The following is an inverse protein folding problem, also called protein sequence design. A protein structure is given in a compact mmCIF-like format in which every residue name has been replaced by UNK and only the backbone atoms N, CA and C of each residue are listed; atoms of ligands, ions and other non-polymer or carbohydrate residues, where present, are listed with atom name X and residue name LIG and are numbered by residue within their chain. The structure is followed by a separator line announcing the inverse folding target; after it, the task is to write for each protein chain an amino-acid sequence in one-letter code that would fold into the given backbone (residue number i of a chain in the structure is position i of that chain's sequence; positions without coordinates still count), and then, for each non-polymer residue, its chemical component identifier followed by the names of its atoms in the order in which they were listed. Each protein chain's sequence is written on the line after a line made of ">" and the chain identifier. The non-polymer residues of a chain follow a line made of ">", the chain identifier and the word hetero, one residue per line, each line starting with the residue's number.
data_IF_771958389883
#
_entry.id   IF_771958389883
#
_cell.length_a   1.000
_cell.length_b   1.000
_cell.length_c   1.000
_cell.angle_alpha   90.00
_cell.angle_beta   90.00
_cell.angle_gamma   90.00
#
_symmetry.space_group_name_H-M   'P 1'
#
loop_
_entity.id
_entity.type
_entity.pdbx_description
1 polymer ?
#
# COMPACT_ATOMS: atom_id res chain seq x y z
N UNK A 1 9.57 0.05 10.76
CA UNK A 1 9.12 0.16 11.75
C UNK A 1 8.59 -1.25 12.02
N UNK A 2 8.87 -2.21 13.35
CA UNK A 2 7.91 -3.64 13.70
C UNK A 2 6.79 -3.31 14.34
N UNK A 3 5.68 -3.62 13.44
CA UNK A 3 4.25 -3.11 14.29
C UNK A 3 3.70 -4.44 15.15
N UNK A 4 4.17 -5.64 14.67
CA UNK A 4 3.50 -6.80 15.48
C UNK A 4 4.59 -7.60 14.86
N UNK A 5 4.30 -9.39 15.22
CA UNK A 5 5.47 -10.21 14.80
C UNK A 5 5.54 -10.07 13.02
N UNK A 6 4.48 -10.17 12.44
CA UNK A 6 3.95 -10.31 11.18
C UNK A 6 4.06 -9.08 10.06
N UNK A 7 3.82 -7.66 10.62
CA UNK A 7 3.48 -6.43 10.13
C UNK A 7 4.65 -5.55 10.58
N UNK A 8 5.15 -4.72 9.27
CA UNK A 8 5.95 -3.70 9.28
C UNK A 8 6.00 -2.69 8.58
N UNK A 9 5.97 -1.75 9.14
CA UNK A 9 6.11 0.11 8.21
C UNK A 9 7.10 -0.04 7.96
N UNK A 10 6.91 0.35 6.38
CA UNK A 10 8.47 0.56 5.75
C UNK A 10 8.33 1.88 4.67
N UNK A 11 7.49 2.51 4.74
CA UNK A 11 6.99 3.86 4.15
C UNK A 11 6.56 4.78 5.09
N UNK A 12 6.40 6.05 4.69
CA UNK A 12 5.91 6.83 5.32
C UNK A 12 6.39 8.52 5.39
N UNK A 13 6.16 9.39 5.68
CA UNK A 13 6.59 10.64 6.11
C UNK A 13 7.86 10.90 6.37
N UNK A 14 8.43 10.56 7.58
CA UNK A 14 9.39 10.64 8.37
C UNK A 14 10.44 9.26 8.09
N UNK A 15 9.82 8.34 7.47
CA UNK A 15 10.63 6.68 7.17
C UNK A 15 11.18 6.70 6.20
N UNK A 16 10.62 7.00 4.56
CA UNK A 16 11.13 6.92 3.56
C UNK A 16 11.49 8.55 2.59
N UNK A 17 10.29 9.16 2.36
CA UNK A 17 10.03 10.49 2.14
C UNK A 17 8.81 11.02 2.43
N UNK A 18 8.83 12.47 2.34
CA UNK A 18 7.98 13.49 2.69
C UNK A 18 6.80 13.38 2.07
N UNK A 19 6.55 12.86 1.08
CA UNK A 19 5.86 12.74 -0.15
C UNK A 19 4.91 11.19 -0.24
N UNK A 20 6.20 10.21 1.29
CA UNK A 20 5.29 9.04 1.15
C UNK A 20 4.19 8.79 1.72
N UNK A 21 2.89 8.21 1.45
CA UNK A 21 1.76 7.23 2.70
C UNK A 21 2.69 6.35 3.21
N UNK A 22 2.00 5.70 4.74
CA UNK A 22 2.38 4.92 4.90
C UNK A 22 2.25 3.38 4.11
N UNK A 23 3.38 2.64 4.21
CA UNK A 23 3.46 1.25 3.37
C UNK A 23 3.67 0.78 4.03
N UNK A 24 3.39 -0.63 4.00
CA UNK A 24 3.31 -1.97 4.95
C UNK A 24 3.84 -2.79 4.38
N UNK A 25 5.11 -4.24 5.14
CA UNK A 25 5.24 -5.49 4.58
C UNK A 25 4.32 -6.42 5.55
N UNK A 26 3.89 -7.24 5.14
CA UNK A 26 2.73 -8.10 5.80
C UNK A 26 3.93 -9.08 5.71
N UNK A 27 4.27 -10.06 6.62
CA UNK A 27 5.34 -11.36 6.85
C UNK A 27 3.56 -12.64 6.59
N UNK A 28 3.37 -13.30 5.96
CA UNK A 28 2.50 -14.69 5.65
C UNK A 28 2.99 -15.64 6.00
N UNK A 29 4.40 -15.70 6.20
CA UNK A 29 5.24 -16.89 6.47
C UNK A 29 5.42 -18.02 5.45
N UNK A 30 4.63 -17.86 4.45
CA UNK A 30 4.70 -18.81 3.27
C UNK A 30 4.84 -17.40 1.86
N UNK A 31 4.02 -16.01 1.98
CA UNK A 31 4.07 -15.49 1.43
C UNK A 31 4.49 -13.98 1.87
N UNK A 32 5.09 -12.79 1.25
CA UNK A 32 4.93 -11.70 1.68
C UNK A 32 4.24 -10.84 0.75
N UNK A 33 3.60 -10.03 1.39
CA UNK A 33 3.10 -8.67 0.64
C UNK A 33 3.03 -7.22 0.66
N UNK A 34 3.37 -5.87 -0.24
CA UNK A 34 3.87 -4.59 0.09
C UNK A 34 2.34 -4.16 -0.16
N UNK A 35 1.45 -3.60 0.70
CA UNK A 35 0.61 -3.10 0.87
C UNK A 35 1.21 -1.32 1.50
N UNK A 36 0.35 -0.91 -0.29
CA UNK A 36 1.22 0.37 -0.83
C UNK A 36 2.23 0.74 -0.58
N UNK A 37 3.35 1.30 -1.68
CA UNK A 37 4.54 1.00 -1.70
C UNK A 37 4.95 2.83 -1.68
N UNK A 38 4.26 3.83 -2.11
CA UNK A 38 5.11 4.74 -1.93
C UNK A 38 4.98 5.78 -2.83
N UNK A 39 5.83 7.16 -3.59
CA UNK A 39 6.24 7.47 -4.19
C UNK A 39 7.80 7.25 -4.96
N UNK A 40 7.86 7.62 -5.98
CA UNK A 40 9.21 6.90 -6.65
C UNK A 40 10.59 7.94 -6.09
N UNK A 41 10.49 8.72 -5.50
CA UNK A 41 10.97 9.88 -4.45
C UNK A 41 11.51 9.22 -3.21
N UNK A 42 10.54 8.47 -2.92
CA UNK A 42 11.03 6.97 -1.56
C UNK A 42 11.43 5.10 -1.67
N UNK A 43 11.67 5.04 -2.86
CA UNK A 43 11.55 3.97 -3.49
C UNK A 43 13.08 3.05 -2.81
N UNK A 44 14.14 3.86 -3.17
CA UNK A 44 15.26 3.11 -2.62
C UNK A 44 14.84 2.78 -0.88
N UNK A 45 14.75 4.29 -0.26
CA UNK A 45 14.84 4.02 1.13
C UNK A 45 13.63 3.11 1.86
N UNK A 46 12.56 3.22 0.55
CA UNK A 46 11.36 1.78 1.10
C UNK A 46 12.02 0.26 0.94
N UNK A 47 13.04 0.15 -0.19
CA UNK A 47 13.70 -1.16 -0.64
C UNK A 47 14.71 -1.34 0.58
N UNK A 48 15.52 -0.37 0.76
CA UNK A 48 16.46 -0.68 2.27
C UNK A 48 15.46 -0.60 3.45
N UNK A 49 14.74 -0.40 3.71
CA UNK A 49 13.62 -0.51 5.20
C UNK A 49 13.44 -2.32 4.60
N UNK A 50 12.90 -2.43 3.64
CA UNK A 50 12.58 -3.68 3.79
C UNK A 50 13.43 -4.87 3.86
N UNK A 51 14.84 -4.42 3.63
CA UNK A 51 16.19 -5.00 3.58
C UNK A 51 16.55 -5.40 5.30
N UNK A 52 16.31 -4.40 6.04
CA UNK A 52 16.64 -3.65 7.39
C UNK A 52 15.35 -4.40 8.04
N UNK A 53 14.32 -4.71 7.58
CA UNK A 53 13.39 -5.63 8.01
C UNK A 53 13.49 -7.03 8.25
N UNK A 54 14.86 -7.23 7.65
CA UNK A 54 15.52 -8.80 7.40
C UNK A 54 14.58 -9.75 6.14
N UNK A 55 13.60 -8.86 5.25
CA UNK A 55 13.85 -9.71 3.77
C UNK A 55 14.07 -9.44 3.01
N UNK A 56 14.06 -9.73 1.60
CA UNK A 56 14.67 -9.72 0.68
C UNK A 56 12.89 -9.11 -0.76
N UNK A 57 13.45 -8.08 -1.52
CA UNK A 57 12.35 -7.22 -1.65
C UNK A 57 12.10 -8.37 -2.89
N UNK A 58 12.34 -9.71 -3.60
CA UNK A 58 12.44 -10.51 -4.58
C UNK A 58 11.28 -11.47 -4.01
N UNK A 59 11.02 -11.78 -2.88
CA UNK A 59 10.49 -12.82 -2.53
C UNK A 59 8.69 -11.89 -2.06
N UNK A 60 8.56 -10.78 -2.18
CA UNK A 60 7.15 -10.24 -2.10
C UNK A 60 6.49 -10.58 -3.48
N UNK A 61 5.56 -11.10 -3.17
CA UNK A 61 4.78 -12.27 -4.02
C UNK A 61 3.67 -10.79 -4.69
N UNK A 62 3.22 -9.49 -4.09
CA UNK A 62 2.16 -8.45 -5.00
C UNK A 62 2.53 -7.26 -3.76
N UNK A 63 2.37 -6.25 -5.15
CA UNK A 63 1.82 -4.82 -4.43
C UNK A 63 0.47 -4.82 -4.31
N UNK A 64 -0.09 -4.82 -3.00
CA UNK A 64 -1.64 -4.73 -3.06
C UNK A 64 -1.83 -3.28 -2.35
N UNK A 65 -2.29 -2.67 -3.31
CA UNK A 65 -2.44 -1.07 -3.12
C UNK A 65 -4.15 -0.26 -2.60
N UNK A 66 -3.90 0.58 -1.30
CA UNK A 66 -5.15 0.57 -0.99
C UNK A 66 -6.41 1.89 -2.04
N UNK A 67 -5.47 2.06 -2.60
CA UNK A 67 -5.76 3.08 -4.48
C UNK A 67 -5.17 3.70 -4.85
N UNK A 68 -5.30 4.56 -6.32
CA UNK A 68 -4.63 4.66 -7.22
C UNK A 68 -4.01 6.39 -6.91
N UNK A 69 -3.80 7.06 -6.09
CA UNK A 69 -2.71 8.32 -5.73
C UNK A 69 -1.51 8.06 -5.64
N UNK A 70 -0.60 9.05 -5.91
CA UNK A 70 0.99 8.77 -6.49
C UNK A 70 1.68 8.60 -4.84
N UNK A 71 1.13 8.93 -4.04
CA UNK A 71 2.03 8.86 -3.07
C UNK A 71 2.04 7.46 -2.11
N UNK A 72 0.69 7.03 -2.41
CA UNK A 72 0.58 5.06 -2.33
C UNK A 72 0.84 3.82 -3.40
N UNK A 73 1.14 4.78 -4.78
CA UNK A 73 1.39 3.97 -5.82
C UNK A 73 2.82 3.64 -6.88
N UNK A 74 2.56 5.13 -6.52
CA UNK A 74 3.81 6.21 -7.69
C UNK A 74 5.13 5.45 -8.07
N UNK A 75 5.53 4.59 -7.36
CA UNK A 75 6.67 3.94 -6.72
C UNK A 75 6.20 2.33 -7.77
N UNK A 76 5.30 1.64 -8.03
CA UNK A 76 4.92 1.01 -8.33
C UNK A 76 5.49 0.54 -9.63
N UNK A 77 5.80 1.07 -10.82
CA UNK A 77 6.71 1.14 -11.60
C UNK A 77 8.34 0.36 -11.47
N UNK A 78 8.33 1.10 -10.72
CA UNK A 78 10.02 0.78 -9.94
C UNK A 78 10.39 -0.34 -9.78
N UNK A 79 9.45 -0.67 -8.51
CA UNK A 79 9.09 -2.05 -8.16
C UNK A 79 9.53 -3.39 -8.34
N UNK A 80 8.15 -2.99 -10.06
CA UNK A 80 8.08 -4.23 -11.22
C UNK A 80 9.13 -4.06 -12.02
N UNK A 81 9.84 -2.85 -12.50
CA UNK A 81 11.18 -3.07 -13.10
C UNK A 81 12.58 -3.60 -12.00
N UNK A 82 12.50 -3.32 -11.18
CA UNK A 82 13.79 -4.11 -10.27
C UNK A 82 13.46 -5.78 -9.71
N UNK A 83 12.29 -5.59 -9.30
CA UNK A 83 11.85 -7.58 -8.72
C UNK A 83 10.76 -7.96 -9.60
N UNK A 84 10.13 -7.45 -10.78
CA UNK A 84 8.77 -7.90 -11.32
C UNK A 84 7.99 -8.02 -10.61
N UNK A 85 7.77 -7.19 -9.53
CA UNK A 85 6.40 -6.82 -8.68
C UNK A 85 4.89 -6.88 -9.47
N UNK A 86 4.24 -7.75 -9.30
CA UNK A 86 2.76 -7.47 -9.47
C UNK A 86 2.15 -6.48 -9.19
N UNK A 87 1.41 -5.32 -9.38
CA UNK A 87 0.58 -4.48 -8.63
C UNK A 87 -0.87 -4.79 -8.59
N UNK A 88 -1.32 -5.14 -7.89
CA UNK A 88 -3.11 -5.10 -7.35
C UNK A 88 -3.89 -4.17 -7.23
N UNK A 89 -5.02 -4.03 -7.56
CA UNK A 89 -5.43 -2.70 -7.44
C UNK A 89 -6.95 -3.21 -7.75
N UNK A 90 -8.03 -2.11 -6.91
CA UNK A 90 -9.40 -2.33 -7.48
C UNK A 90 -9.60 -1.62 -8.69
N UNK A 91 -10.46 -2.35 -9.58
CA UNK A 91 -10.85 -1.84 -10.53
C UNK A 91 -11.24 -0.74 -10.97
N UNK A 92 -12.28 -0.21 -10.36
CA UNK A 92 -11.98 1.55 -10.27
C UNK A 92 -10.94 2.80 -10.42
N UNK A 93 -10.28 1.86 -10.07
CA UNK A 93 -9.03 2.79 -10.23
C UNK A 93 -8.18 2.14 -11.33
N UNK A 94 -8.47 1.49 -11.56
CA UNK A 94 -7.14 0.79 -12.98
C UNK A 94 -6.44 1.76 -13.76
N UNK A 95 -7.42 2.63 -14.35
CA UNK A 95 -7.49 3.44 -15.65
C UNK A 95 -6.41 4.38 -15.31
N UNK A 96 -6.85 5.22 -13.97
CA UNK A 96 -5.84 6.06 -13.60
C UNK A 96 -3.95 5.62 -13.78
N UNK A 97 -4.00 4.56 -13.03
CA UNK A 97 -2.46 4.06 -12.82
C UNK A 97 -2.46 3.70 -14.02
N UNK A 98 -2.70 2.53 -14.88
CA UNK A 98 -2.53 2.35 -16.25
C UNK A 98 -2.20 3.72 -17.05
N UNK A 99 -2.63 4.80 -17.49
CA UNK A 99 -2.51 5.92 -18.65
C UNK A 99 -1.61 6.47 -17.23
N UNK A 100 -1.56 6.68 -16.34
CA UNK A 100 -0.38 7.53 -15.75
C UNK A 100 -1.12 8.97 -15.73
N UNK A 101 -1.98 9.03 -15.70
CA UNK A 101 -3.36 10.06 -15.50
C UNK A 101 -2.51 11.56 -14.44
N UNK A 102 -1.77 12.11 -14.46
CA UNK A 102 -1.51 12.95 -13.45
C UNK A 102 -2.66 13.74 -12.91
N UNK A 103 -3.46 13.99 -12.87
CA UNK A 103 -4.88 14.53 -12.25
C UNK A 103 -5.53 13.25 -11.40
N UNK A 104 -5.88 12.72 -11.95
CA UNK A 104 -6.79 11.29 -11.73
C UNK A 104 -5.96 11.06 -10.56
N UNK A 105 -4.21 10.77 -10.83
CA UNK A 105 -3.42 10.06 -9.32
C UNK A 105 -2.98 11.30 -8.46
N UNK A 106 -3.28 12.67 -8.79
CA UNK A 106 -3.18 13.94 -7.76
C UNK A 106 -1.11 14.16 -7.99
N UNK A 107 -1.11 12.91 -9.14
CA UNK A 107 0.95 13.53 -8.93
C UNK A 107 1.17 14.84 -9.55
N UNK A 108 0.08 15.44 -10.20
CA UNK A 108 0.55 16.71 -10.92
C UNK A 108 -0.06 17.95 -9.99
N UNK A 109 -1.25 17.66 -9.63
CA UNK A 109 -1.87 18.80 -8.28
C UNK A 109 -1.34 18.70 -7.04
N UNK A 110 -0.65 17.84 -6.35
CA UNK A 110 -0.30 17.92 -4.75
C UNK A 110 1.16 17.94 -5.07
N UNK A 111 1.87 17.36 -6.08
CA UNK A 111 3.14 16.83 -5.72
C UNK A 111 4.12 17.79 -7.36
N UNK A 112 3.43 17.89 -8.00
CA UNK A 112 4.10 19.01 -9.33
C UNK A 112 4.81 18.02 -10.30
N UNK A 113 4.53 16.52 -9.97
CA UNK A 113 5.01 15.68 -10.98
C UNK A 113 4.07 14.58 -11.80
N UNK A 114 4.88 13.70 -12.56
CA UNK A 114 4.45 12.85 -13.42
C UNK A 114 3.99 11.53 -12.69
N UNK A 115 2.96 11.00 -13.11
CA UNK A 115 2.74 9.24 -12.75
C UNK A 115 3.37 8.18 -13.69
N UNK A 116 4.31 7.37 -13.24
CA UNK A 116 4.90 6.82 -13.64
C UNK A 116 4.05 5.04 -14.18
N UNK A 117 3.34 5.39 -15.37
CA UNK A 117 2.73 4.30 -15.06
C UNK A 117 2.76 2.90 -15.05
N UNK A 118 1.83 1.88 -14.37
CA UNK A 118 1.86 0.78 -14.11
C UNK A 118 1.14 -0.32 -14.37
N UNK A 119 0.97 -1.19 -15.42
CA UNK A 119 0.05 -2.12 -15.95
C UNK A 119 -0.43 -2.75 -14.34
N UNK A 120 -1.12 -3.46 -13.69
CA UNK A 120 -2.57 -3.27 -12.97
C UNK A 120 -2.46 -5.13 -13.48
N UNK A 121 -1.87 -6.04 -12.07
CA UNK A 121 -1.65 -7.63 -12.84
C UNK A 121 -3.06 -8.18 -12.48
N UNK A 122 -3.58 -7.83 -11.36
CA UNK A 122 -4.97 -8.62 -10.31
C UNK A 122 -5.88 -7.53 -9.67
N UNK A 123 -7.03 -7.59 -9.83
CA UNK A 123 -8.51 -7.04 -9.47
C UNK A 123 -8.44 -7.41 -7.77
N UNK A 124 -8.44 -5.96 -6.86
CA UNK A 124 -8.84 -6.32 -5.64
C UNK A 124 -10.46 -5.98 -5.10
N UNK A 125 -11.25 -6.78 -5.54
CA UNK A 125 -12.45 -6.87 -5.07
C UNK A 125 -12.79 -6.81 -3.48
N UNK A 126 -14.21 -6.80 -3.40
CA UNK A 126 -14.83 -6.64 -1.96
C UNK A 126 -14.50 -8.13 -1.27
N UNK A 127 -13.91 -8.57 -0.06
CA UNK A 127 -14.49 -9.88 0.23
C UNK A 127 -12.54 -10.93 -0.09
N UNK A 128 -12.17 -10.29 -1.15
CA UNK A 128 -10.86 -10.94 -1.35
C UNK A 128 -10.17 -11.76 -0.25
N UNK A 129 -9.57 -12.98 -0.09
CA UNK A 129 -8.46 -12.88 0.61
C UNK A 129 -7.45 -13.52 0.23
N UNK A 130 -6.31 -13.52 0.85
CA UNK A 130 -4.99 -13.84 0.79
C UNK A 130 -4.68 -14.51 2.25
N UNK A 131 -4.67 -15.64 2.05
CA UNK A 131 -4.81 -16.58 2.77
C UNK A 131 -2.97 -17.08 3.10
N UNK A 132 -2.69 -17.00 4.40
CA UNK A 132 -0.98 -17.04 4.39
C UNK A 132 -1.08 -17.84 5.84
N UNK A 133 0.21 -18.89 6.37
CA UNK A 133 0.70 -19.69 7.35
C UNK A 133 0.43 -18.65 8.51
N UNK A 134 0.30 -17.40 8.62
CA UNK A 134 0.96 -16.63 9.69
C UNK A 134 -0.40 -15.20 9.91
N UNK A 135 -1.43 -15.12 8.51
CA UNK A 135 -1.80 -14.28 8.41
C UNK A 135 -2.90 -14.08 7.29
N UNK A 136 -4.08 -13.31 7.62
CA UNK A 136 -5.01 -13.82 6.96
C UNK A 136 -5.18 -12.03 6.20
N UNK A 137 -4.98 -11.66 5.10
CA UNK A 137 -5.33 -10.32 4.20
C UNK A 137 -6.65 -9.99 3.58
N UNK A 138 -7.61 -9.72 4.10
CA UNK A 138 -8.87 -9.56 3.78
C UNK A 138 -9.36 -8.06 3.24
N UNK A 139 -9.99 -7.88 2.00
CA UNK A 139 -9.57 -7.00 1.18
C UNK A 139 -11.21 -6.22 1.63
N UNK A 140 -11.69 -5.30 1.55
CA UNK A 140 -12.93 -4.22 2.25
C UNK A 140 -12.77 -2.97 1.00
N UNK A 141 -13.69 -3.10 0.20
CA UNK A 141 -14.27 -1.93 -0.72
C UNK A 141 -14.53 -1.14 -0.13
N UNK A 142 -13.85 0.12 0.02
CA UNK A 142 -14.01 1.08 0.79
C UNK A 142 -14.54 2.51 0.27
N UNK A 143 -15.14 2.77 -1.05
CA UNK A 143 -15.13 3.78 -2.06
C UNK A 143 -15.44 5.28 -1.13
N UNK A 144 -15.27 6.54 -2.06
CA UNK A 144 -15.14 7.99 -1.50
C UNK A 144 -13.87 8.75 -1.27
N UNK A 145 -12.84 8.46 -0.93
CA UNK A 145 -11.24 9.09 -1.19
C UNK A 145 -10.90 8.80 -2.93
N UNK A 146 -11.21 7.71 -3.16
CA UNK A 146 -11.47 7.43 -4.68
C UNK A 146 -12.45 6.59 -4.74
N UNK A 147 -13.05 6.11 -6.31
CA UNK A 147 -13.86 5.25 -6.52
C UNK A 147 -13.39 3.56 -6.74
N UNK A 148 -12.64 3.49 -6.14
CA UNK A 148 -11.48 2.28 -6.34
C UNK A 148 -10.79 1.73 -4.43
N UNK A 149 -10.92 2.96 -3.66
CA UNK A 149 -10.57 2.74 -2.39
C UNK A 149 -11.07 1.18 -2.11
N UNK A 150 -9.56 1.01 -1.63
CA UNK A 150 -9.61 -0.37 -0.23
C UNK A 150 -9.19 0.00 1.05
N UNK A 151 -10.41 -0.78 2.02
CA UNK A 151 -9.16 -0.87 3.30
C UNK A 151 -8.54 -2.24 3.55
N UNK A 152 -7.31 -2.35 3.88
CA UNK A 152 -6.55 -4.08 3.96
C UNK A 152 -7.00 -4.44 5.60
N UNK A 153 -7.95 -5.51 5.47
CA UNK A 153 -7.73 -5.91 7.68
C UNK A 153 -7.15 -7.20 7.41
N UNK A 154 -6.26 -6.64 8.33
CA UNK A 154 -4.78 -7.84 8.77
C UNK A 154 -5.36 -8.45 10.19
N UNK A 155 -5.47 -10.01 9.70
CA UNK A 155 -5.50 -11.05 10.82
C UNK A 155 -4.38 -11.74 11.14
N UNK A 156 -3.76 -11.34 12.21
CA UNK A 156 -2.28 -11.81 12.67
C UNK A 156 -1.92 -11.58 14.55
N UNK A 157 -1.60 -12.26 14.81
CA UNK A 157 -1.10 -12.58 16.44
C UNK A 157 -2.43 -12.56 16.99
N UNK A 158 -3.72 -13.03 16.59
CA UNK A 158 -4.43 -13.11 17.41
C UNK A 158 -5.09 -11.57 17.43
N UNK A 159 -4.98 -10.33 16.53
CA UNK A 159 -5.21 -8.84 16.41
C UNK A 159 -5.45 -9.12 14.97
N UNK A 160 -7.37 -7.98 14.64
CA UNK A 160 -6.88 -7.75 13.31
C UNK A 160 -7.00 -5.96 13.72
N UNK A 161 -6.21 -5.83 12.60
CA UNK A 161 -5.16 -4.71 12.24
C UNK A 161 -6.15 -4.03 10.91
N UNK A 162 -6.44 -3.08 10.72
CA UNK A 162 -6.89 -2.31 9.82
C UNK A 162 -5.89 -1.02 9.06
N UNK A 163 -5.59 -1.45 7.90
CA UNK A 163 -4.85 -0.58 6.96
C UNK A 163 -5.62 0.55 6.02
N UNK A 164 -6.27 1.40 6.69
CA UNK A 164 -7.32 2.18 5.74
C UNK A 164 -7.13 2.98 4.43
N UNK A 165 -5.47 3.00 4.57
CA UNK A 165 -5.35 4.01 3.50
C UNK A 165 -5.79 5.38 3.78
N UNK A 166 -6.63 6.10 2.39
CA UNK A 166 -7.11 7.28 2.72
C UNK A 166 -8.96 7.23 3.36
N UNK A 167 -8.96 5.90 3.84
CA UNK A 167 -10.29 5.96 3.98
C UNK A 167 -10.52 7.10 5.12
N UNK A 168 -9.62 6.59 6.57
CA UNK A 168 -9.52 7.21 7.20
C UNK A 168 -8.57 8.19 7.72
N UNK A 169 -9.13 9.77 7.81
CA UNK A 169 -7.94 10.92 7.80
C UNK A 169 -7.91 11.06 9.44
N UNK A 170 -6.53 10.64 9.78
CA UNK A 170 -6.26 10.63 10.98
C UNK A 170 -5.79 11.68 12.03
N UNK A 171 -6.56 13.03 11.51
CA UNK A 171 -6.29 13.92 12.15
C UNK A 171 -6.71 14.71 13.43
N UNK A 172 -7.52 13.97 14.09
CA UNK A 172 -8.66 14.14 14.95
C UNK A 172 -8.97 12.91 16.07
N UNK A 173 -7.60 12.79 16.87
CA UNK A 173 -8.49 12.05 18.57
C UNK A 173 -9.13 12.99 19.38
N UNK A 174 -10.51 13.33 18.70
CA UNK A 174 -11.48 13.43 19.63
C UNK A 174 -11.26 12.35 21.04
N UNK A 175 -10.78 13.23 21.98
CA UNK A 175 -10.90 11.93 23.12
C UNK A 175 -12.41 11.83 23.99
N UNK A 176 -12.93 10.23 23.40
CA UNK A 176 -14.01 9.83 23.55
C UNK A 176 -14.07 9.77 25.01
N UNK A 177 -14.61 10.98 25.71
CA UNK A 177 -15.04 10.80 27.10
C UNK A 177 -15.97 9.97 27.32
N UNK A 178 -15.14 8.70 28.42
CA UNK A 178 -16.22 7.46 29.03
C UNK A 178 -16.94 8.30 29.91
N UNK A 179 -17.78 8.32 29.85
CA UNK A 179 -19.25 8.94 30.67
C UNK A 179 -19.66 7.55 30.38
#
# INVERSE_FOLDING_TARGET
>A
MKLTSHLYQVAGDKLSHPYDAAAYLLDGGDALYLIDCGCPNGYEKIVDNIRKAGFNPQDIKAIIATHGHYDHVGAAALFKRDFALPLYLHEADRERVETGDPVKTTAAFLYGCEFPPCKVAGELADGRQFLCKNAVLEIIHTPGHTPGSISAAVKTDGMRILLAGDTLWGGYSEKIDSS
#
